data_IF_568783263152
#
_entry.id   IF_568783263152
#
_cell.length_a   1.000
_cell.length_b   1.000
_cell.length_c   1.000
_cell.angle_alpha   90.00
_cell.angle_beta   90.00
_cell.angle_gamma   90.00
#
_symmetry.space_group_name_H-M   'P 1'
#
loop_
_entity.id
_entity.type
_entity.pdbx_description
1 polymer ?
#
# COMPACT_ATOMS: atom_id res chain seq x y z
N UNK A 1 24.47 1.52 0.23
CA UNK A 1 23.55 2.17 0.94
C UNK A 1 22.21 1.50 0.23
N UNK A 2 21.78 0.69 0.72
CA UNK A 2 19.62 0.61 0.34
C UNK A 2 19.37 2.08 -0.01
N UNK A 3 19.05 2.80 -0.91
CA UNK A 3 17.67 3.61 -0.99
C UNK A 3 17.09 2.92 -0.50
N UNK A 4 16.35 3.58 0.64
CA UNK A 4 14.77 3.56 0.92
C UNK A 4 14.02 3.84 0.00
N UNK A 5 13.15 3.06 -0.67
CA UNK A 5 12.10 3.29 -1.58
C UNK A 5 11.21 5.04 -1.13
N UNK A 6 11.48 5.91 -2.16
CA UNK A 6 10.56 7.32 -1.51
C UNK A 6 9.17 7.08 -1.63
N UNK A 7 8.65 5.97 -1.95
CA UNK A 7 6.73 6.05 -1.78
C UNK A 7 6.75 5.23 -0.68
N UNK A 8 5.94 5.82 0.13
CA UNK A 8 5.09 4.91 1.39
C UNK A 8 3.81 4.94 0.59
N UNK A 9 3.76 3.43 0.15
CA UNK A 9 2.56 3.29 -0.19
C UNK A 9 1.68 3.40 0.60
N UNK A 10 0.62 4.30 -0.01
CA UNK A 10 -0.77 4.54 0.60
C UNK A 10 -2.16 3.63 1.00
N UNK A 11 -2.26 2.65 1.66
CA UNK A 11 -3.33 1.86 1.34
C UNK A 11 -4.77 1.98 1.79
N UNK A 12 -4.68 3.65 2.54
CA UNK A 12 -5.88 4.59 2.67
C UNK A 12 -5.66 5.22 2.55
N UNK A 13 -6.92 6.07 1.57
CA UNK A 13 -6.86 7.40 0.83
C UNK A 13 -8.21 8.42 1.03
N UNK A 14 -8.83 9.45 1.63
CA UNK A 14 -9.20 9.84 2.19
C UNK A 14 -9.88 11.03 0.98
N UNK A 15 -11.22 11.20 1.09
CA UNK A 15 -11.59 12.66 0.40
C UNK A 15 -12.87 13.05 1.58
N UNK A 16 -13.06 14.48 1.45
CA UNK A 16 -13.82 14.85 2.51
C UNK A 16 -14.87 15.65 1.58
N UNK A 17 -15.76 15.20 1.35
CA UNK A 17 -17.30 16.45 0.66
C UNK A 17 -17.82 17.55 1.62
N UNK A 18 -17.33 18.80 1.45
CA UNK A 18 -17.64 19.44 2.18
C UNK A 18 -17.62 19.76 3.54
N UNK A 19 -18.02 20.53 4.79
CA UNK A 19 -17.71 20.61 6.21
C UNK A 19 -19.65 20.11 6.59
N UNK A 20 -19.30 19.86 8.08
CA UNK A 20 -20.50 20.33 8.45
C UNK A 20 -21.13 21.69 9.06
N UNK A 21 -22.37 22.17 8.98
CA UNK A 21 -22.84 22.99 9.45
C UNK A 21 -24.35 22.62 10.18
N UNK A 22 -24.37 23.20 11.41
CA UNK A 22 -25.84 22.83 12.15
C UNK A 22 -25.89 21.80 12.48
N UNK A 23 -24.94 20.84 12.19
CA UNK A 23 -25.32 19.20 12.29
C UNK A 23 -26.07 18.45 10.65
N UNK A 24 -25.95 19.52 9.72
CA UNK A 24 -25.93 18.88 8.49
C UNK A 24 -24.68 18.94 7.86
N UNK A 25 -24.49 17.95 6.54
CA UNK A 25 -23.72 18.16 5.51
C UNK A 25 -23.76 18.72 4.74
N UNK A 26 -22.92 19.95 4.40
CA UNK A 26 -22.55 21.05 3.60
C UNK A 26 -22.79 20.56 2.18
N UNK A 27 -22.26 19.35 1.62
CA UNK A 27 -22.09 19.10 0.32
C UNK A 27 -23.24 18.48 -0.33
N UNK A 28 -23.36 19.18 -1.69
CA UNK A 28 -24.52 18.42 -2.37
C UNK A 28 -24.22 17.53 -2.64
N UNK A 29 -25.22 16.63 -3.74
CA UNK A 29 -25.43 15.21 -3.94
C UNK A 29 -23.80 15.47 -5.22
N UNK A 30 -23.77 16.53 -5.75
CA UNK A 30 -23.32 16.75 -7.02
C UNK A 30 -21.86 16.51 -6.45
N UNK A 31 -21.09 17.52 -5.15
CA UNK A 31 -20.15 17.50 -4.83
C UNK A 31 -19.52 15.85 -4.34
N UNK A 32 -20.30 15.23 -3.35
CA UNK A 32 -19.79 13.91 -3.18
C UNK A 32 -20.04 13.01 -4.10
N UNK A 33 -20.22 13.07 -5.04
CA UNK A 33 -20.66 12.57 -6.48
C UNK A 33 -19.18 12.76 -7.20
N UNK A 34 -18.90 13.98 -7.11
CA UNK A 34 -17.16 14.67 -7.93
C UNK A 34 -15.60 13.46 -6.76
N UNK A 35 -16.47 13.54 -5.67
CA UNK A 35 -15.56 13.28 -4.65
C UNK A 35 -15.19 11.93 -4.58
N UNK A 36 -16.78 11.39 -4.52
CA UNK A 36 -16.36 9.50 -4.59
C UNK A 36 -15.29 9.53 -5.96
N UNK A 37 -15.52 10.40 -7.30
CA UNK A 37 -15.19 9.53 -8.19
C UNK A 37 -13.11 9.98 -8.40
N UNK A 38 -13.42 11.17 -7.66
CA UNK A 38 -11.63 11.69 -7.10
C UNK A 38 -10.92 10.89 -6.24
N UNK A 39 -11.97 9.96 -5.35
CA UNK A 39 -11.32 9.02 -4.58
C UNK A 39 -11.21 7.89 -5.07
N UNK A 40 -11.80 7.58 -6.00
CA UNK A 40 -11.68 5.87 -7.18
C UNK A 40 -10.84 6.14 -7.98
N UNK A 41 -10.36 7.13 -8.68
CA UNK A 41 -9.12 7.51 -9.33
C UNK A 41 -8.07 7.37 -8.64
N UNK A 42 -7.90 8.26 -7.39
CA UNK A 42 -6.61 8.08 -6.49
C UNK A 42 -6.34 6.87 -6.30
N UNK A 43 -7.25 5.85 -6.02
CA UNK A 43 -7.71 4.58 -5.52
C UNK A 43 -6.62 3.62 -6.43
N UNK A 44 -7.40 3.73 -8.12
CA UNK A 44 -6.33 3.12 -8.84
C UNK A 44 -5.19 3.34 -8.81
N UNK A 45 -4.64 4.44 -8.81
CA UNK A 45 -3.32 5.07 -9.49
C UNK A 45 -2.20 4.79 -8.68
N UNK A 46 -2.94 4.38 -7.14
CA UNK A 46 -1.83 4.02 -6.29
C UNK A 46 -1.83 2.30 -6.45
N UNK A 47 -2.47 1.93 -6.48
CA UNK A 47 -2.83 0.22 -7.63
C UNK A 47 -1.94 -0.12 -8.88
N UNK A 48 -2.25 1.38 -9.40
CA UNK A 48 -1.53 1.13 -10.53
C UNK A 48 0.06 1.48 -10.38
N UNK A 49 0.27 2.17 -9.69
CA UNK A 49 1.49 2.24 -9.42
C UNK A 49 2.24 1.14 -8.52
N UNK A 50 1.88 0.31 -7.91
CA UNK A 50 1.92 -0.91 -7.07
C UNK A 50 2.41 -2.17 -7.79
N UNK A 51 1.50 -2.09 -9.02
CA UNK A 51 1.28 -3.22 -9.99
C UNK A 51 2.70 -2.70 -11.12
N UNK A 52 2.55 -1.61 -11.66
CA UNK A 52 3.96 -1.07 -11.98
C UNK A 52 5.44 -1.62 -11.44
N UNK A 53 5.51 -0.99 -10.75
CA UNK A 53 6.61 -1.66 -9.33
C UNK A 53 7.04 -2.98 -9.40
N UNK A 54 6.11 -3.72 -9.14
CA UNK A 54 6.05 -5.31 -8.54
C UNK A 54 5.48 -5.86 -9.81
N UNK A 55 5.59 -5.69 -11.05
CA UNK A 55 5.32 -6.68 -12.06
C UNK A 55 6.39 -7.52 -12.26
N UNK A 56 7.22 -7.86 -11.53
CA UNK A 56 8.26 -9.09 -11.53
C UNK A 56 8.09 -9.95 -10.57
N UNK A 57 7.26 -9.85 -9.48
CA UNK A 57 6.10 -10.57 -8.53
C UNK A 57 5.20 -11.91 -9.55
N UNK A 58 5.32 -12.51 -8.98
CA UNK A 58 4.30 -13.75 -9.37
C UNK A 58 3.14 -13.25 -9.34
N UNK A 59 2.41 -13.40 -10.75
CA UNK A 59 1.16 -12.66 -10.80
C UNK A 59 0.04 -12.65 -10.29
N UNK A 60 0.29 -14.16 -9.32
CA UNK A 60 -0.52 -14.45 -8.21
C UNK A 60 -0.43 -13.55 -6.76
N UNK A 61 0.25 -13.40 -6.11
CA UNK A 61 1.05 -12.46 -5.55
C UNK A 61 0.28 -10.90 -5.50
N UNK A 62 0.15 -10.69 -6.36
CA UNK A 62 -0.49 -8.79 -6.88
C UNK A 62 -2.03 -8.95 -6.96
N UNK A 63 -3.00 -9.39 -7.07
CA UNK A 63 -4.17 -9.78 -7.28
C UNK A 63 -4.68 -9.60 -5.96
N UNK A 64 -3.64 -9.80 -4.82
CA UNK A 64 -4.40 -9.94 -3.48
C UNK A 64 -4.43 -8.73 -2.82
N UNK A 65 -3.90 -7.58 -3.44
CA UNK A 65 -3.96 -6.47 -2.77
C UNK A 65 -4.82 -5.52 -3.38
N UNK A 66 -5.61 -5.16 -1.96
CA UNK A 66 -6.63 -4.17 -2.11
C UNK A 66 -6.42 -2.99 -1.11
N UNK A 67 -7.01 -1.49 -1.76
CA UNK A 67 -7.08 -0.65 -1.22
C UNK A 67 -7.80 -0.03 -0.83
N UNK A 68 -7.95 0.65 0.41
CA UNK A 68 -9.08 1.33 1.28
C UNK A 68 -9.46 2.87 0.44
N UNK A 69 -10.36 3.45 0.43
CA UNK A 69 -10.91 4.88 0.30
C UNK A 69 -11.62 5.01 1.03
N UNK A 70 -11.73 5.87 1.65
CA UNK A 70 -12.61 6.81 2.84
C UNK A 70 -13.22 7.94 2.68
N UNK A 71 -14.42 8.22 2.41
CA UNK A 71 -14.91 9.28 1.67
C UNK A 71 -16.07 9.81 3.54
N UNK A 72 -16.27 10.67 3.77
CA UNK A 72 -16.97 11.47 4.38
C UNK A 72 -17.12 12.74 4.31
N UNK A 73 -18.79 12.69 4.91
CA UNK A 73 -19.36 13.67 4.36
C UNK A 73 -20.87 13.75 5.34
N UNK A 74 -20.95 15.18 6.13
CA UNK A 74 -21.25 15.30 7.30
C UNK A 74 -21.30 14.58 8.33
N UNK A 75 -21.51 13.64 9.39
CA UNK A 75 -21.23 12.93 9.93
C UNK A 75 -21.43 11.27 9.59
N UNK A 76 -21.66 10.95 7.76
CA UNK A 76 -21.36 9.67 7.13
C UNK A 76 -19.71 9.71 6.71
N UNK A 77 -19.51 8.47 6.99
CA UNK A 77 -18.38 7.63 6.52
C UNK A 77 -18.48 6.92 6.06
N UNK A 78 -18.07 6.94 4.68
CA UNK A 78 -17.75 5.29 3.38
C UNK A 78 -16.85 5.01 3.37
N UNK A 79 -17.18 3.62 3.72
CA UNK A 79 -15.72 3.04 3.61
C UNK A 79 -16.06 2.18 2.34
N UNK A 80 -15.08 2.21 1.06
CA UNK A 80 -14.65 1.47 -0.37
C UNK A 80 -13.22 0.79 -0.22
N UNK A 81 -13.15 -0.27 -1.00
CA UNK A 81 -12.29 -0.82 -1.42
C UNK A 81 -12.07 -0.88 -2.81
N UNK A 82 -11.11 -1.01 -3.30
CA UNK A 82 -10.92 -1.46 -4.47
C UNK A 82 -9.37 -2.86 -4.88
N UNK A 83 -9.68 -3.24 -5.89
CA UNK A 83 -9.20 -4.42 -6.38
C UNK A 83 -8.91 -4.89 -8.00
N UNK A 84 -7.47 -5.27 -8.11
CA UNK A 84 -7.09 -5.27 -9.57
C UNK A 84 -7.76 -6.56 -9.78
N UNK A 85 -8.37 -7.30 -11.15
CA UNK A 85 -8.58 -8.04 -11.68
C UNK A 85 -7.91 -8.75 -12.64
N UNK A 86 -6.51 -8.12 -13.10
CA UNK A 86 -6.13 -7.88 -14.47
C UNK A 86 -6.40 -7.77 -15.69
N UNK A 87 -5.94 -7.22 -16.85
CA UNK A 87 -6.43 -6.74 -18.00
C UNK A 87 -6.37 -5.41 -18.13
N UNK A 88 -6.21 -4.85 -16.88
CA UNK A 88 -6.90 -2.96 -16.46
C UNK A 88 -7.96 -2.95 -16.41
N UNK A 89 -8.60 -4.11 -15.42
CA UNK A 89 -9.94 -4.06 -14.58
C UNK A 89 -10.17 -4.10 -13.34
N UNK A 90 -10.53 -2.96 -12.69
CA UNK A 90 -10.69 -2.58 -11.55
C UNK A 90 -12.16 -2.80 -10.68
N UNK A 91 -12.58 -3.29 -9.82
CA UNK A 91 -13.60 -3.60 -8.76
C UNK A 91 -13.63 -2.38 -7.67
N UNK A 92 -14.12 -1.35 -8.03
CA UNK A 92 -14.58 -0.49 -6.51
C UNK A 92 -15.95 -1.06 -6.33
N UNK A 93 -15.83 -0.89 -4.81
CA UNK A 93 -17.44 -0.93 -4.03
C UNK A 93 -17.64 -0.24 -2.74
N UNK A 94 -18.04 -0.08 -2.33
CA UNK A 94 -18.71 0.32 -1.20
C UNK A 94 -19.02 -0.82 0.04
N UNK A 95 -17.58 -0.88 0.73
CA UNK A 95 -18.08 -1.99 1.92
C UNK A 95 -18.59 -2.30 3.36
N UNK A 96 -18.88 -0.99 3.43
CA UNK A 96 -19.30 -0.10 4.77
C UNK A 96 -20.03 1.07 4.93
N UNK A 97 -20.58 1.06 5.91
CA UNK A 97 -21.18 2.76 6.52
C UNK A 97 -21.13 3.14 7.75
N UNK A 98 -20.57 4.13 8.30
CA UNK A 98 -20.69 4.11 9.75
C UNK A 98 -21.29 6.13 9.97
N UNK A 99 -21.89 6.02 10.82
CA UNK A 99 -22.49 7.42 11.16
C UNK A 99 -22.27 7.60 12.70
N UNK A 100 -21.11 8.83 12.89
CA UNK A 100 -20.85 9.74 13.95
C UNK A 100 -21.81 10.12 14.58
N UNK A 101 -22.19 9.87 16.11
CA UNK A 101 -22.60 10.24 16.59
C UNK A 101 -23.05 12.01 16.60
N UNK A 102 -24.17 12.83 16.54
CA UNK A 102 -24.36 14.35 16.22
C UNK A 102 -25.03 14.86 17.31
N UNK A 103 -25.30 13.92 18.15
CA UNK A 103 -26.41 14.28 19.58
C UNK A 103 -26.32 12.98 20.65
N UNK A 104 -27.43 13.59 21.72
CA UNK A 104 -26.79 12.48 22.51
C UNK A 104 -27.97 11.21 22.54
N UNK A 105 -29.71 11.49 21.77
CA UNK A 105 -29.90 10.43 21.27
C UNK A 105 -28.75 9.24 20.23
N UNK A 106 -28.30 9.81 19.43
CA UNK A 106 -27.28 8.94 18.46
C UNK A 106 -26.27 8.57 19.24
N UNK A 107 -25.87 8.66 20.32
CA UNK A 107 -24.33 8.18 21.03
C UNK A 107 -24.32 6.69 20.85
N UNK A 108 -25.20 5.87 20.40
CA UNK A 108 -25.64 4.01 20.57
C UNK A 108 -24.17 3.91 19.00
N UNK A 109 -24.76 4.76 17.99
CA UNK A 109 -24.06 4.69 16.70
C UNK A 109 -22.09 4.85 17.19
N UNK A 110 -21.85 5.51 18.26
CA UNK A 110 -20.63 5.67 18.39
C UNK A 110 -19.95 4.25 18.35
N UNK A 111 -20.64 3.06 19.35
CA UNK A 111 -19.72 1.49 19.62
C UNK A 111 -19.93 1.09 17.72
N UNK A 112 -21.12 1.43 17.16
CA UNK A 112 -20.74 0.51 15.69
C UNK A 112 -19.78 1.19 14.99
N UNK A 113 -19.90 2.95 14.99
CA UNK A 113 -18.55 3.39 14.23
C UNK A 113 -17.19 3.09 14.82
N UNK A 114 -16.72 2.83 16.10
CA UNK A 114 -16.15 2.24 16.61
C UNK A 114 -15.41 0.93 15.79
N UNK A 115 -16.74 0.11 16.11
CA UNK A 115 -16.31 -1.37 15.36
C UNK A 115 -15.26 -1.04 14.14
N UNK A 116 -16.60 -0.31 13.00
CA UNK A 116 -16.21 -0.38 11.72
C UNK A 116 -14.89 0.62 11.59
N UNK A 117 -14.14 1.30 12.33
CA UNK A 117 -12.68 2.14 11.78
C UNK A 117 -12.07 1.23 12.86
N UNK A 118 -11.95 0.25 13.50
CA UNK A 118 -11.59 -0.53 14.09
C UNK A 118 -10.72 -1.74 13.24
N UNK A 119 -11.70 -2.14 12.94
CA UNK A 119 -11.83 -3.79 11.51
C UNK A 119 -11.25 -2.64 10.28
N UNK A 120 -11.70 -1.66 9.69
CA UNK A 120 -10.37 -0.88 8.63
C UNK A 120 -9.31 -1.20 9.35
N UNK A 121 -8.97 -0.40 10.33
CA UNK A 121 -7.58 0.00 11.26
C UNK A 121 -6.91 -1.96 10.68
N UNK A 122 -7.33 -2.54 10.97
CA UNK A 122 -6.95 -3.92 11.48
C UNK A 122 -6.34 -4.25 9.84
N UNK A 123 -7.78 -3.95 9.16
CA UNK A 123 -7.42 -4.71 7.53
C UNK A 123 -6.29 -4.10 6.83
N UNK A 124 -6.13 -2.18 7.18
CA UNK A 124 -5.29 -1.50 6.75
C UNK A 124 -3.47 -2.06 6.93
N UNK A 125 -3.70 -2.93 8.09
CA UNK A 125 -2.62 -3.40 8.57
C UNK A 125 -1.79 -4.11 8.04
N UNK A 126 -2.85 -5.36 7.47
CA UNK A 126 -2.90 -6.65 7.10
C UNK A 126 -2.42 -6.45 5.37
N UNK A 127 -2.80 -5.57 5.14
CA UNK A 127 -2.47 -4.89 3.48
C UNK A 127 -1.10 -4.02 3.72
N UNK A 128 -0.18 -3.62 4.55
CA UNK A 128 0.80 -3.00 5.08
C UNK A 128 1.69 -4.29 5.22
N UNK A 129 1.66 -5.37 6.00
CA UNK A 129 2.27 -6.51 6.03
C UNK A 129 2.53 -7.77 4.75
N UNK A 130 1.85 -7.40 3.74
CA UNK A 130 1.42 -7.74 2.89
C UNK A 130 2.48 -7.13 1.75
N UNK A 131 2.62 -5.75 1.67
CA UNK A 131 3.35 -5.15 0.86
C UNK A 131 5.08 -5.34 1.29
N UNK A 132 4.99 -5.54 2.82
CA UNK A 132 6.20 -5.30 3.21
C UNK A 132 6.56 -6.74 3.06
N UNK A 133 5.89 -8.15 2.60
CA UNK A 133 6.43 -9.12 2.80
C UNK A 133 6.68 -9.23 0.53
N UNK A 134 6.00 -8.54 -0.23
CA UNK A 134 5.99 -8.37 -1.27
C UNK A 134 7.71 -7.87 -1.56
N UNK A 135 7.96 -7.16 -0.86
CA UNK A 135 9.12 -6.10 -1.11
C UNK A 135 10.55 -6.66 -0.75
N UNK A 136 10.33 -7.58 0.54
CA UNK A 136 11.13 -8.41 0.77
C UNK A 136 11.75 -9.42 0.23
N UNK A 137 10.55 -10.41 -0.38
CA UNK A 137 10.37 -11.42 -1.53
C UNK A 137 11.35 -10.77 -2.97
N UNK A 138 10.84 -9.37 -3.27
CA UNK A 138 11.66 -8.95 -4.61
C UNK A 138 13.25 -8.21 -4.13
N UNK A 139 13.23 -8.18 -3.01
CA UNK A 139 14.44 -7.37 -2.47
C UNK A 139 15.52 -8.69 -2.69
N UNK A 140 14.89 -9.84 -2.23
CA UNK A 140 15.70 -11.32 -2.28
C UNK A 140 16.22 -11.74 -3.58
N UNK A 141 14.82 -11.77 -4.79
CA UNK A 141 14.91 -12.21 -5.83
C UNK A 141 16.20 -11.43 -6.52
N UNK A 142 15.68 -9.70 -6.36
CA UNK A 142 17.12 -8.78 -6.86
C UNK A 142 18.62 -9.30 -6.79
N UNK A 143 18.81 -9.56 -5.64
CA UNK A 143 20.23 -9.90 -5.03
C UNK A 143 20.54 -11.23 -5.40
N UNK A 144 19.78 -12.10 -5.86
CA UNK A 144 20.11 -13.57 -6.28
C UNK A 144 20.45 -13.12 -7.75
N UNK A 145 19.60 -12.65 -8.84
CA UNK A 145 19.32 -12.11 -10.23
C UNK A 145 20.30 -11.33 -10.46
N UNK A 146 20.91 -11.03 -9.96
CA UNK A 146 22.64 -10.40 -9.79
C UNK A 146 23.09 -11.34 -10.45
N UNK A 147 23.66 -11.10 -11.51
CA UNK A 147 24.74 -12.23 -12.46
C UNK A 147 25.94 -12.25 -11.53
N UNK A 148 25.45 -13.85 -11.37
CA UNK A 148 26.95 -14.56 -11.11
C UNK A 148 28.19 -13.98 -11.28
N UNK A 149 28.26 -13.50 -10.07
CA UNK A 149 29.54 -12.13 -10.73
C UNK A 149 31.02 -12.67 -10.70
N UNK A 150 31.07 -12.91 -12.02
CA UNK A 150 32.34 -13.03 -12.82
C UNK A 150 33.14 -12.00 -11.92
N UNK A 151 32.85 -10.93 -12.02
CA UNK A 151 33.25 -10.02 -11.24
C UNK A 151 34.29 -9.72 -10.00
N UNK A 152 32.78 -10.74 -8.79
CA UNK A 152 33.40 -11.17 -7.72
C UNK A 152 34.27 -12.33 -8.01
N UNK A 153 33.77 -13.64 -8.45
CA UNK A 153 34.83 -14.58 -8.47
C UNK A 153 36.27 -13.78 -8.99
N UNK A 154 36.52 -13.61 -10.03
CA UNK A 154 37.16 -12.72 -10.65
C UNK A 154 37.84 -12.62 -9.10
N UNK A 155 37.49 -11.13 -8.43
CA UNK A 155 38.14 -10.85 -7.76
C UNK A 155 38.67 -11.13 -6.47
N UNK A 156 37.59 -12.42 -5.99
CA UNK A 156 38.19 -13.25 -5.36
C UNK A 156 39.14 -14.18 -5.20
N UNK A 157 39.52 -14.50 -6.86
CA UNK A 157 40.17 -15.67 -7.39
C UNK A 157 41.22 -14.55 -7.19
N UNK A 158 41.38 -13.07 -7.52
CA UNK A 158 43.23 -11.98 -7.74
C UNK A 158 43.20 -11.75 -6.30
N UNK A 159 41.82 -11.72 -4.93
CA UNK A 159 42.79 -11.65 -3.60
C UNK A 159 43.13 -12.92 -3.24
N UNK A 160 42.54 -14.29 -3.55
CA UNK A 160 43.09 -15.62 -3.36
C UNK A 160 44.77 -15.40 -3.82
N UNK A 161 44.97 -15.16 -5.30
CA UNK A 161 46.19 -15.27 -5.82
C UNK A 161 47.44 -14.31 -4.89
N UNK A 162 47.24 -13.15 -4.52
CA UNK A 162 47.98 -11.76 -3.90
C UNK A 162 47.85 -12.41 -2.47
N UNK A 163 47.02 -13.17 -1.65
CA UNK A 163 47.04 -13.97 -0.30
C UNK A 163 48.29 -15.06 -0.47
N UNK A 164 48.14 -15.89 -1.44
CA UNK A 164 49.25 -17.03 -1.83
C UNK A 164 50.50 -16.71 -1.96
N UNK A 165 50.69 -15.27 -2.41
CA UNK A 165 51.79 -14.61 -3.32
C UNK A 165 52.78 -14.22 -1.54
N UNK A 166 51.89 -13.86 -0.73
CA UNK A 166 52.30 -13.40 0.45
C UNK A 166 52.82 -14.25 1.22
N UNK A 167 52.69 -15.26 1.11
CA UNK A 167 53.38 -16.46 2.55
C UNK A 167 54.61 -17.32 2.02
N UNK A 168 54.99 -17.14 0.24
CA UNK A 168 56.27 -17.52 -0.41
C UNK A 168 57.46 -16.56 -0.12
N UNK A 169 57.31 -15.40 0.20
CA UNK A 169 58.43 -14.38 0.65
C UNK A 169 58.68 -14.17 1.81
N UNK A 170 58.13 -14.92 2.67
CA UNK A 170 58.76 -14.67 4.28
C UNK A 170 59.70 -16.29 4.87
N UNK A 171 59.90 -17.35 4.33
CA UNK A 171 61.43 -17.67 4.49
C UNK A 171 62.73 -17.63 3.90
N UNK A 172 63.66 -16.42 4.28
CA UNK A 172 64.83 -16.36 4.33
C UNK A 172 65.58 -16.05 5.36
#
# INVERSE_FOLDING_TARGET
MLRKPSYQYQILLGEISGGIEDGKALACRRKQWVDKLKLMVMMRDELNQFIKEYKTAKSQDLIKLLVYGVQVFGARINIYSMIWCGGGVYLFGLIDTCILPMSSESIYNLEQAFAILQTLKSKCYLASSFIMEIERFISKQRRLSMPNNIAVEEAIVCVQQKLSITESSGQS
#
